data_IF_315472392801
#
_entry.id   IF_315472392801
#
_cell.length_a   1.000
_cell.length_b   1.000
_cell.length_c   1.000
_cell.angle_alpha   90.00
_cell.angle_beta   90.00
_cell.angle_gamma   90.00
#
_symmetry.space_group_name_H-M   'P 1'
#
loop_
_entity.id
_entity.type
_entity.pdbx_description
1 polymer ?
#
# COMPACT_ATOMS: atom_id res chain seq x y z
N UNK A 1 10.98 16.47 6.95
CA UNK A 1 9.98 15.95 8.36
C UNK A 1 8.62 16.55 8.65
N UNK A 2 7.96 16.74 7.56
CA UNK A 2 6.65 18.12 7.78
C UNK A 2 5.18 17.01 7.54
N UNK A 3 5.06 15.82 7.77
CA UNK A 3 3.77 15.04 7.53
C UNK A 3 2.95 14.30 8.52
N UNK A 4 3.47 14.56 9.79
CA UNK A 4 2.78 14.21 11.11
C UNK A 4 2.03 14.77 11.90
N UNK A 5 2.14 16.34 11.63
CA UNK A 5 1.64 17.25 12.69
C UNK A 5 0.14 17.62 12.70
N UNK A 6 -0.72 16.20 11.53
CA UNK A 6 -2.26 16.98 11.35
C UNK A 6 -2.99 15.62 11.33
N UNK A 7 -2.49 14.28 11.67
CA UNK A 7 -3.18 13.21 11.32
C UNK A 7 -4.03 13.09 12.81
N UNK A 8 -5.36 12.65 13.14
CA UNK A 8 -5.54 12.18 14.24
C UNK A 8 -4.94 11.37 14.74
N UNK A 9 -4.36 11.23 16.31
CA UNK A 9 -3.59 10.49 17.19
C UNK A 9 -4.08 8.98 16.74
N UNK A 10 -3.67 7.82 16.71
CA UNK A 10 -3.46 6.77 16.59
C UNK A 10 -5.13 6.35 17.82
N UNK A 11 -5.52 7.16 18.37
CA UNK A 11 -6.40 6.90 19.82
C UNK A 11 -7.30 6.69 18.63
N UNK A 12 -8.04 5.61 19.27
CA UNK A 12 -9.56 4.84 19.01
C UNK A 12 -10.66 6.46 19.27
N UNK A 13 -9.90 6.60 20.34
CA UNK A 13 -10.60 7.56 21.55
C UNK A 13 -11.44 6.58 22.75
N UNK A 14 -11.03 5.62 22.99
CA UNK A 14 -10.95 4.75 24.09
C UNK A 14 -9.50 4.34 24.75
N UNK A 15 -9.06 4.60 25.87
CA UNK A 15 -8.00 4.62 26.37
C UNK A 15 -7.86 2.78 26.92
N UNK A 16 -8.40 1.90 26.94
CA UNK A 16 -8.23 0.62 27.10
C UNK A 16 -7.84 0.10 25.52
N UNK A 17 -8.81 0.35 25.07
CA UNK A 17 -8.10 -0.14 23.98
C UNK A 17 -6.88 -0.15 23.13
N UNK A 18 -6.67 1.34 22.87
CA UNK A 18 -5.49 2.26 22.75
C UNK A 18 -4.17 1.54 23.84
N UNK A 19 -4.57 0.65 25.02
CA UNK A 19 -3.29 0.72 25.81
C UNK A 19 -3.16 -1.12 25.66
N UNK A 20 -4.36 -1.70 25.24
CA UNK A 20 -3.98 -3.14 24.77
C UNK A 20 -2.95 -3.49 23.21
N UNK A 21 -3.82 -2.60 22.23
CA UNK A 21 -3.01 -2.56 21.17
C UNK A 21 -1.66 -2.10 21.24
N UNK A 22 -1.47 -1.21 22.17
CA UNK A 22 0.24 -0.41 22.67
C UNK A 22 0.98 -1.99 23.19
N UNK A 23 0.43 -2.80 24.33
CA UNK A 23 0.74 -3.71 25.15
C UNK A 23 1.29 -4.73 23.93
N UNK A 24 0.32 -5.15 22.78
CA UNK A 24 0.31 -5.59 21.81
C UNK A 24 2.07 -5.86 20.96
N UNK A 25 1.88 -4.24 20.49
CA UNK A 25 2.68 -3.60 19.54
C UNK A 25 4.31 -4.15 20.57
N UNK A 26 4.55 -3.84 22.04
CA UNK A 26 5.79 -3.73 22.60
C UNK A 26 5.68 -4.90 22.43
N UNK A 27 4.87 -5.79 22.50
CA UNK A 27 5.41 -7.49 22.79
C UNK A 27 5.63 -8.20 21.41
N UNK A 28 4.88 -7.62 20.33
CA UNK A 28 5.26 -7.82 18.64
C UNK A 28 6.84 -7.15 19.00
N UNK A 29 6.80 -5.98 18.84
CA UNK A 29 8.59 -5.77 18.56
C UNK A 29 9.60 -6.01 19.83
N UNK A 30 9.61 -7.48 20.16
CA UNK A 30 10.10 -8.06 21.24
C UNK A 30 10.49 -9.40 20.20
N UNK A 31 9.47 -9.72 19.29
CA UNK A 31 9.60 -11.32 18.87
C UNK A 31 10.57 -10.98 17.10
N UNK A 32 11.46 -12.29 17.27
CA UNK A 32 11.79 -12.67 15.96
C UNK A 32 10.72 -12.65 14.63
N UNK A 33 10.84 -12.47 13.33
CA UNK A 33 9.73 -12.84 12.60
C UNK A 33 10.56 -14.52 12.04
N UNK A 34 9.55 -15.05 12.57
CA UNK A 34 9.70 -16.58 12.26
C UNK A 34 9.45 -16.98 11.00
N UNK A 35 8.53 -16.24 10.48
CA UNK A 35 8.32 -16.73 9.21
C UNK A 35 9.50 -16.27 7.85
N UNK A 36 10.01 -15.38 8.03
CA UNK A 36 11.55 -14.96 7.29
C UNK A 36 12.64 -15.83 7.98
N UNK A 37 12.33 -16.39 9.02
CA UNK A 37 13.47 -17.55 9.43
C UNK A 37 13.14 -18.63 8.28
N UNK A 38 11.76 -19.05 8.01
CA UNK A 38 11.23 -20.35 7.46
C UNK A 38 11.75 -19.87 5.90
N UNK A 39 11.72 -18.70 5.40
CA UNK A 39 11.78 -18.55 3.81
C UNK A 39 13.27 -18.27 4.00
N UNK A 40 14.19 -18.10 4.85
CA UNK A 40 15.82 -17.93 4.33
C UNK A 40 16.43 -19.29 4.48
N UNK A 41 15.85 -20.29 5.80
CA UNK A 41 16.43 -21.31 5.88
C UNK A 41 15.92 -22.47 4.72
N UNK A 42 14.30 -22.43 4.23
CA UNK A 42 14.23 -23.17 3.24
C UNK A 42 14.93 -22.81 1.84
N UNK A 43 15.74 -21.58 1.75
CA UNK A 43 15.94 -20.84 0.46
C UNK A 43 14.93 -21.10 -0.46
N UNK A 44 13.95 -20.27 -0.54
CA UNK A 44 12.49 -20.06 -0.90
C UNK A 44 12.65 -19.22 -1.79
N UNK A 45 13.36 -18.31 -1.71
CA UNK A 45 13.79 -16.74 -2.55
C UNK A 45 14.39 -18.09 -4.11
N UNK A 46 15.81 -18.85 -3.80
CA UNK A 46 15.95 -19.85 -4.94
C UNK A 46 15.53 -20.56 -5.53
N UNK A 47 14.44 -21.64 -5.29
CA UNK A 47 13.41 -22.42 -5.78
C UNK A 47 12.64 -22.10 -6.08
N UNK A 48 12.62 -21.57 -7.69
CA UNK A 48 11.93 -21.47 -8.60
C UNK A 48 10.86 -22.57 -8.70
N UNK A 49 11.43 -23.93 -9.17
CA UNK A 49 11.13 -24.81 -9.19
C UNK A 49 9.10 -25.25 -8.17
N UNK A 50 9.62 -24.48 -6.92
CA UNK A 50 8.37 -25.37 -6.44
C UNK A 50 7.32 -24.29 -6.43
N UNK A 51 7.26 -23.51 -7.10
CA UNK A 51 6.36 -21.88 -7.28
C UNK A 51 5.88 -22.19 -8.85
N UNK A 52 4.22 -22.34 -8.40
CA UNK A 52 3.30 -22.29 -9.70
C UNK A 52 2.45 -20.64 -10.23
N UNK A 53 2.58 -20.24 -11.35
CA UNK A 53 2.20 -19.14 -11.30
C UNK A 53 0.77 -19.36 -11.23
N UNK A 54 -0.22 -18.76 -10.95
CA UNK A 54 -1.83 -18.59 -10.50
C UNK A 54 -2.33 -17.37 -11.67
N UNK A 55 -3.62 -18.06 -12.56
CA UNK A 55 -4.40 -16.98 -13.05
C UNK A 55 -5.42 -16.19 -11.56
N UNK A 56 -6.09 -17.13 -10.75
CA UNK A 56 -7.11 -16.81 -10.21
C UNK A 56 -6.47 -17.35 -9.29
N UNK A 57 -7.12 -16.35 -7.38
CA UNK A 57 -6.51 -17.35 -6.25
C UNK A 57 -7.42 -16.83 -5.60
N UNK A 58 -8.37 -17.41 -5.72
CA UNK A 58 -9.95 -17.76 -4.96
C UNK A 58 -10.04 -18.04 -3.67
N UNK A 59 -9.07 -18.55 -3.07
CA UNK A 59 -9.26 -18.97 -1.72
C UNK A 59 -7.94 -18.01 -0.87
N UNK A 60 -7.42 -17.07 -1.59
CA UNK A 60 -7.60 -15.99 -0.65
C UNK A 60 -8.52 -15.13 0.35
N UNK A 61 -7.98 -15.02 1.64
CA UNK A 61 -9.34 -14.47 2.30
C UNK A 61 -9.43 -13.14 1.68
N UNK A 62 -11.37 -12.74 2.08
CA UNK A 62 -11.51 -11.60 1.77
C UNK A 62 -11.06 -10.65 3.10
N UNK A 63 -11.08 -9.09 2.75
CA UNK A 63 -10.89 -8.55 4.10
C UNK A 63 -11.52 -7.07 3.90
N UNK A 64 -12.11 -6.35 4.75
CA UNK A 64 -12.60 -5.16 4.44
C UNK A 64 -11.70 -4.11 5.13
N UNK A 65 -11.40 -2.90 4.90
CA UNK A 65 -11.43 -2.07 5.40
C UNK A 65 -10.39 -2.12 7.03
N UNK A 66 -11.06 -2.08 7.95
CA UNK A 66 -11.01 -2.20 9.47
C UNK A 66 -10.21 -3.28 9.47
N UNK A 67 -10.35 -4.42 9.19
CA UNK A 67 -9.45 -6.04 9.31
C UNK A 67 -8.04 -5.33 8.58
N UNK A 68 -8.37 -4.77 7.47
CA UNK A 68 -6.43 -3.82 6.71
C UNK A 68 -6.22 -3.21 7.31
N UNK A 69 -6.61 -2.05 8.02
CA UNK A 69 -6.03 -1.43 9.52
C UNK A 69 -5.18 -1.66 10.44
N UNK A 70 -6.30 -2.76 10.66
CA UNK A 70 -5.81 -3.76 12.06
C UNK A 70 -4.13 -4.68 11.79
N UNK A 71 -4.71 -5.44 10.92
CA UNK A 71 -3.09 -5.81 10.21
C UNK A 71 -2.07 -5.11 9.89
N UNK A 72 -2.40 -4.02 9.30
CA UNK A 72 -1.34 -2.98 8.79
C UNK A 72 -0.79 -2.34 9.76
N UNK A 73 -1.75 -2.13 11.28
CA UNK A 73 -1.22 -1.26 12.20
C UNK A 73 -1.27 0.27 11.53
N UNK A 74 -1.55 0.72 10.38
CA UNK A 74 -1.32 2.11 10.38
C UNK A 74 -2.00 2.37 8.56
N UNK A 75 -3.07 3.25 8.76
CA UNK A 75 -3.70 3.48 7.60
C UNK A 75 -2.81 4.42 6.77
N UNK A 76 -1.58 4.77 6.96
CA UNK A 76 -0.80 5.05 5.68
C UNK A 76 0.08 4.56 4.92
N UNK A 77 0.48 3.17 4.85
CA UNK A 77 0.50 2.13 4.04
C UNK A 77 -0.65 1.78 3.56
N UNK A 78 -1.58 1.78 3.73
CA UNK A 78 -3.28 1.73 2.75
C UNK A 78 -2.98 3.04 2.06
N UNK A 79 -2.93 3.75 2.77
CA UNK A 79 -3.27 4.75 1.59
C UNK A 79 -2.66 4.70 0.27
N UNK A 80 -1.33 4.11 0.59
CA UNK A 80 -0.19 4.03 -0.68
C UNK A 80 -0.68 3.05 -1.45
N UNK A 81 -1.09 2.15 -1.03
CA UNK A 81 -2.32 0.81 -1.54
C UNK A 81 -1.97 0.92 -2.71
N UNK A 82 -3.43 1.72 -3.31
CA UNK A 82 -3.64 1.77 -4.37
C UNK A 82 -2.88 2.27 -5.52
N UNK A 83 -2.10 3.45 -5.07
CA UNK A 83 -0.86 3.67 -6.00
C UNK A 83 0.23 2.48 -6.37
N UNK A 84 0.91 1.57 -5.53
CA UNK A 84 1.46 0.42 -5.43
C UNK A 84 0.82 -0.70 -5.65
N UNK A 85 -0.94 -0.87 -6.49
CA UNK A 85 -1.67 -1.78 -6.86
C UNK A 85 -1.59 -1.32 -8.56
N UNK A 86 -1.96 -0.39 -8.84
CA UNK A 86 -1.64 0.66 -10.52
C UNK A 86 -0.59 0.21 -10.56
N UNK A 87 0.73 0.45 -9.93
CA UNK A 87 2.14 0.46 -10.85
C UNK A 87 2.69 -0.44 -11.35
N UNK A 88 2.06 -1.44 -10.41
CA UNK A 88 2.84 -2.76 -10.35
C UNK A 88 1.65 -4.50 -10.25
N UNK A 89 0.61 -4.07 -9.90
CA UNK A 89 -0.42 -4.78 -10.69
C UNK A 89 -1.17 -4.97 -11.22
N UNK A 90 -1.40 -3.99 -11.71
CA UNK A 90 -1.93 -3.70 -12.83
C UNK A 90 -0.92 -3.98 -14.26
N UNK A 91 0.43 -4.18 -13.54
CA UNK A 91 1.58 -4.06 -14.58
C UNK A 91 1.97 -5.82 -14.65
N UNK A 92 3.28 -5.56 -14.75
CA UNK A 92 4.41 -7.12 -14.86
C UNK A 92 4.51 -7.50 -13.17
N UNK A 93 3.40 -8.00 -12.47
CA UNK A 93 3.28 -8.58 -10.88
C UNK A 93 3.41 -9.81 -11.40
N UNK A 94 3.88 -10.42 -10.94
CA UNK A 94 4.48 -11.93 -10.99
C UNK A 94 3.83 -12.70 -9.28
N UNK A 95 2.57 -13.02 -9.39
CA UNK A 95 2.32 -14.06 -8.08
C UNK A 95 2.31 -15.60 -8.39
N UNK A 96 2.52 -16.00 -7.60
CA UNK A 96 2.83 -17.61 -7.37
C UNK A 96 2.85 -18.20 -6.26
N UNK A 97 1.86 -19.34 -6.32
CA UNK A 97 1.84 -19.96 -5.08
C UNK A 97 2.87 -21.39 -5.03
N UNK A 98 2.77 -21.55 -3.64
CA UNK A 98 3.66 -22.80 -3.72
C UNK A 98 2.96 -23.79 -4.02
N UNK A 99 3.90 -25.09 -4.54
CA UNK A 99 3.10 -26.05 -4.91
C UNK A 99 2.57 -27.02 -3.16
N UNK A 100 3.59 -27.61 -2.72
CA UNK A 100 3.61 -28.31 -1.77
C UNK A 100 3.65 -27.94 -0.66
N UNK A 101 2.93 -25.95 -0.30
CA UNK A 101 2.60 -25.24 0.91
C UNK A 101 1.91 -24.98 0.48
N UNK A 102 0.28 -25.34 0.67
CA UNK A 102 -1.03 -24.45 0.29
C UNK A 102 -1.14 -23.20 1.19
N UNK A 103 -1.37 -22.36 0.41
CA UNK A 103 -1.24 -20.66 1.46
C UNK A 103 0.06 -20.34 1.43
N UNK A 104 0.49 -20.77 0.89
CA UNK A 104 2.00 -19.77 0.51
C UNK A 104 2.08 -19.36 -0.73
N UNK A 105 2.17 -17.67 -0.52
CA UNK A 105 2.07 -16.64 -1.53
C UNK A 105 3.82 -16.81 -1.87
N UNK A 106 4.05 -16.32 -2.85
CA UNK A 106 5.37 -15.47 -3.64
C UNK A 106 4.97 -14.62 -4.59
N UNK A 107 5.21 -13.15 -4.59
CA UNK A 107 5.23 -12.04 -5.23
C UNK A 107 6.52 -11.22 -5.62
N UNK A 108 6.39 -10.87 -6.90
CA UNK A 108 8.07 -10.30 -7.16
C UNK A 108 6.99 -8.75 -7.75
N UNK A 109 7.57 -7.25 -6.73
CA UNK A 109 7.19 -6.51 -7.09
C UNK A 109 7.77 -5.55 -7.43
N UNK A 110 7.79 -4.78 -8.25
CA UNK A 110 9.16 -3.44 -8.86
C UNK A 110 9.08 -2.48 -7.50
N UNK A 111 10.48 -2.39 -7.82
CA UNK A 111 10.69 -0.67 -6.62
C UNK A 111 10.39 0.43 -7.68
N UNK A 112 9.11 1.16 -7.25
CA UNK A 112 8.78 2.79 -7.70
C UNK A 112 10.10 3.48 -7.76
N UNK A 113 11.13 3.62 -6.65
CA UNK A 113 12.38 4.43 -7.26
C UNK A 113 13.43 3.82 -7.77
N UNK A 114 13.22 2.82 -8.79
CA UNK A 114 14.40 2.32 -9.14
C UNK A 114 14.15 1.27 -9.74
N UNK A 115 13.76 1.73 -11.31
CA UNK A 115 13.25 0.20 -11.93
C UNK A 115 14.42 -1.04 -12.11
N UNK A 116 15.31 -1.18 -11.76
CA UNK A 116 16.45 -2.02 -11.92
C UNK A 116 16.27 -2.82 -10.37
N UNK A 117 15.23 -2.44 -9.65
CA UNK A 117 15.31 -2.87 -8.43
C UNK A 117 13.74 -3.89 -8.21
N UNK A 118 13.71 -5.18 -7.82
CA UNK A 118 12.63 -5.57 -7.33
C UNK A 118 12.77 -6.47 -5.87
N UNK A 119 11.78 -6.45 -5.21
CA UNK A 119 11.42 -6.58 -3.69
C UNK A 119 10.51 -8.39 -3.89
N UNK A 120 11.19 -9.37 -3.43
CA UNK A 120 10.21 -10.47 -3.34
C UNK A 120 9.76 -10.55 -2.35
N UNK A 121 8.42 -10.63 -1.55
CA UNK A 121 7.74 -11.28 -0.63
C UNK A 121 6.82 -12.29 -0.58
N UNK A 122 6.35 -12.79 0.78
CA UNK A 122 5.74 -13.94 0.87
C UNK A 122 4.66 -13.88 1.73
N UNK A 123 3.76 -14.38 1.70
CA UNK A 123 2.36 -14.26 2.46
C UNK A 123 2.11 -15.52 2.80
N UNK A 124 1.82 -15.77 4.00
CA UNK A 124 1.49 -17.14 4.40
C UNK A 124 -0.22 -16.87 4.87
N UNK A 125 -0.81 -17.12 4.45
CA UNK A 125 -2.88 -17.28 4.48
C UNK A 125 -3.23 -18.84 4.75
N UNK A 126 -4.45 -18.98 5.32
CA UNK A 126 -5.29 -20.11 5.34
C UNK A 126 -6.21 -20.06 6.34
N UNK A 127 -7.61 -20.70 5.82
CA UNK A 127 -9.03 -20.20 7.35
C UNK A 127 -9.20 -19.63 7.17
N UNK A 128 -9.10 -18.84 6.18
CA UNK A 128 -9.62 -17.55 5.99
C UNK A 128 -9.44 -16.16 6.43
N UNK A 129 -7.81 -16.34 6.74
CA UNK A 129 -7.05 -15.28 7.27
C UNK A 129 -5.51 -15.25 6.95
N UNK A 130 -4.75 -14.28 6.81
CA UNK A 130 -3.23 -14.09 6.65
C UNK A 130 -2.82 -14.04 8.19
N UNK A 131 -2.06 -14.98 8.17
CA UNK A 131 -0.83 -15.56 9.25
C UNK A 131 0.45 -14.86 9.41
N UNK A 132 1.02 -14.93 8.42
CA UNK A 132 2.32 -14.26 8.26
C UNK A 132 2.64 -13.60 7.18
N UNK A 133 3.57 -12.94 7.29
CA UNK A 133 4.25 -12.29 6.08
C UNK A 133 5.51 -11.66 6.09
N UNK A 134 6.47 -11.66 4.96
CA UNK A 134 7.91 -11.13 4.95
C UNK A 134 7.80 -10.59 3.26
N UNK A 135 9.01 -9.28 3.69
CA UNK A 135 9.61 -8.75 2.35
C UNK A 135 11.24 -8.79 2.35
N UNK A 136 11.68 -9.21 1.31
CA UNK A 136 13.38 -8.50 1.51
C UNK A 136 13.68 -6.90 1.33
N UNK A 137 12.89 -6.05 1.26
CA UNK A 137 12.35 -4.53 1.79
C UNK A 137 13.39 -4.45 2.93
N UNK A 138 13.64 -2.91 3.31
CA UNK A 138 14.18 -2.44 4.38
C UNK A 138 13.39 -2.75 5.34
N UNK A 139 12.15 -2.67 5.51
CA UNK A 139 10.53 -3.05 6.25
C UNK A 139 10.52 -3.98 6.52
N UNK A 140 10.85 -4.87 5.47
CA UNK A 140 9.76 -5.84 5.22
C UNK A 140 9.67 -7.01 6.27
N UNK A 141 10.75 -7.06 7.38
CA UNK A 141 11.13 -7.92 8.52
C UNK A 141 10.54 -7.42 9.40
N UNK A 142 9.66 -6.43 9.66
CA UNK A 142 9.13 -5.74 11.27
C UNK A 142 7.95 -6.84 11.38
N UNK A 143 7.91 -6.76 12.60
CA UNK A 143 7.05 -7.82 13.22
C UNK A 143 6.00 -7.03 14.31
N UNK A 144 6.18 -5.53 13.67
CA UNK A 144 5.37 -4.41 13.87
C UNK A 144 4.96 -3.80 12.91
N UNK A 145 3.82 -3.58 12.25
CA UNK A 145 3.33 -3.14 11.41
C UNK A 145 3.56 -3.97 9.57
N UNK A 146 3.91 -3.05 8.84
CA UNK A 146 4.20 -3.85 7.67
C UNK A 146 4.99 -2.36 6.48
N UNK A 147 5.95 -2.88 5.64
CA UNK A 147 5.95 -2.57 4.48
C UNK A 147 5.10 -2.13 3.30
N UNK A 148 4.88 -0.83 2.35
CA UNK A 148 4.04 -0.50 1.88
C UNK A 148 3.95 -1.72 0.43
N UNK A 149 5.13 -2.40 0.46
CA UNK A 149 5.15 -3.73 -0.74
C UNK A 149 3.67 -4.67 0.20
N UNK A 150 4.27 -5.20 0.94
CA UNK A 150 2.77 -5.79 2.02
C UNK A 150 1.59 -5.64 1.71
N UNK A 151 1.29 -4.23 2.47
CA UNK A 151 0.12 -3.77 2.45
C UNK A 151 -0.78 -3.62 1.16
N UNK A 152 0.10 -3.23 -0.24
CA UNK A 152 -0.50 -3.32 -1.13
C UNK A 152 -0.45 -4.49 -1.53
N UNK A 153 -0.48 -5.32 -1.37
CA UNK A 153 -0.59 -6.75 -1.83
C UNK A 153 -2.10 -7.40 -1.81
N UNK A 154 -1.71 -6.87 -0.14
CA UNK A 154 -2.93 -7.34 1.04
C UNK A 154 -4.38 -6.65 0.82
N UNK A 155 -3.85 -5.04 0.22
CA UNK A 155 -4.72 -4.75 0.12
C UNK A 155 -5.83 -4.62 -1.19
N UNK A 156 -4.99 -5.01 -2.23
CA UNK A 156 -4.88 -5.90 -3.61
C UNK A 156 -6.13 -7.46 -3.79
N UNK A 157 -5.53 -8.14 -3.21
CA UNK A 157 -5.80 -9.29 -2.92
C UNK A 157 -6.96 -9.61 -1.98
N UNK A 158 -7.15 -9.05 -0.96
CA UNK A 158 -8.29 -9.22 -0.28
C UNK A 158 -9.18 -7.93 0.09
N UNK A 159 -9.23 -7.13 -0.64
CA UNK A 159 -10.12 -6.22 -0.72
C UNK A 159 -10.55 -5.33 -2.56
N UNK A 160 -9.49 -5.18 -2.88
CA UNK A 160 -9.68 -3.99 -4.55
C UNK A 160 -10.00 -5.21 -5.80
N UNK A 161 -9.84 -6.25 -5.53
CA UNK A 161 -10.18 -7.33 -6.46
C UNK A 161 -11.64 -7.58 -6.32
N UNK A 162 -11.86 -7.23 -5.49
CA UNK A 162 -13.49 -8.14 -4.75
C UNK A 162 -14.28 -6.88 -5.04
N UNK A 163 -14.18 -5.46 -5.14
CA UNK A 163 -14.73 -4.33 -5.76
C UNK A 163 -14.52 -4.31 -6.98
N UNK A 164 -16.38 -4.87 -7.52
CA UNK A 164 -16.79 -4.44 -8.99
C UNK A 164 -16.65 -3.86 -9.85
N UNK A 165 -16.56 -1.75 -9.11
CA UNK A 165 -16.41 -1.24 -9.30
C UNK A 165 -15.49 0.12 -9.19
N UNK A 166 -14.48 0.02 -8.60
CA UNK A 166 -13.48 0.64 -7.99
C UNK A 166 -12.58 0.51 -9.33
N UNK A 167 -12.21 1.78 -10.21
CA UNK A 167 -11.01 1.78 -10.92
C UNK A 167 -9.68 1.90 -9.78
N UNK A 168 -8.68 1.06 -10.39
CA UNK A 168 -7.55 0.80 -9.32
C UNK A 168 -6.44 2.26 -9.63
N UNK A 169 -6.00 3.13 -8.72
CA UNK A 169 -5.59 3.85 -8.82
C UNK A 169 -5.79 5.33 -7.79
N UNK A 170 -4.75 6.49 -8.06
CA UNK A 170 -5.00 7.87 -7.30
C UNK A 170 -6.77 8.49 -8.30
N UNK A 171 -7.39 8.78 -7.91
CA UNK A 171 -8.53 9.97 -8.56
C UNK A 171 -7.96 10.58 -9.68
N UNK A 172 -8.38 11.00 -10.68
CA UNK A 172 -7.72 11.56 -11.68
C UNK A 172 -8.57 13.00 -11.85
N UNK A 173 -7.64 13.70 -10.75
CA UNK A 173 -7.44 14.91 -10.67
C UNK A 173 -8.02 15.85 -11.83
N UNK A 174 -7.21 15.77 -13.05
CA UNK A 174 -7.89 16.01 -13.86
C UNK A 174 -8.70 16.53 -14.51
N UNK A 175 -9.66 15.60 -14.29
CA UNK A 175 -11.03 15.97 -14.66
C UNK A 175 -11.30 17.14 -13.66
N UNK A 176 -11.18 17.12 -12.43
CA UNK A 176 -11.30 18.76 -11.74
C UNK A 176 -10.33 19.94 -11.73
N UNK A 177 -9.73 19.90 -12.84
CA UNK A 177 -8.43 20.94 -13.25
C UNK A 177 -9.80 21.62 -14.69
N UNK A 178 -10.35 22.96 -14.82
CA UNK A 178 -10.26 23.64 -15.52
C UNK A 178 -9.65 24.65 -16.16
N UNK A 179 -9.31 24.21 -17.83
CA UNK A 179 -8.17 24.86 -18.67
C UNK A 179 -8.31 26.62 -18.26
N UNK A 180 -6.84 26.93 -17.80
CA UNK A 180 -6.59 28.18 -17.69
C UNK A 180 -6.49 29.42 -19.24
N UNK A 181 -6.79 28.25 -20.12
CA UNK A 181 -6.81 29.44 -21.16
C UNK A 181 -8.21 29.54 -21.58
N UNK A 182 -9.48 29.98 -20.84
CA UNK A 182 -10.54 31.03 -20.94
C UNK A 182 -10.66 32.25 -20.12
N UNK A 183 -9.21 32.85 -19.72
CA UNK A 183 -9.65 33.91 -19.47
C UNK A 183 -9.81 34.70 -20.86
N UNK A 184 -10.80 35.48 -21.00
CA UNK A 184 -10.59 36.36 -21.55
C UNK A 184 -9.79 37.54 -21.46
N UNK A 185 -8.70 37.71 -21.91
CA UNK A 185 -7.58 38.97 -22.13
C UNK A 185 -8.43 40.06 -22.90
N UNK A 186 -9.66 40.47 -22.75
CA UNK A 186 -10.43 41.60 -23.24
C UNK A 186 -10.59 43.08 -22.68
N UNK A 187 -9.48 43.16 -21.41
CA UNK A 187 -9.10 44.15 -20.89
C UNK A 187 -7.73 44.75 -21.16
N UNK A 188 -7.40 44.80 -22.48
CA UNK A 188 -6.56 45.94 -23.12
C UNK A 188 -7.62 47.19 -24.13
N UNK A 189 -7.21 47.97 -23.12
CA UNK A 189 -8.17 49.53 -23.57
C UNK A 189 -7.29 50.29 -22.35
N UNK A 190 -6.03 51.04 -22.52
CA UNK A 190 -5.54 52.14 -23.38
C UNK A 190 -5.90 53.35 -22.96
N UNK A 191 -4.45 54.14 -22.64
CA UNK A 191 -4.64 55.48 -22.20
C UNK A 191 -4.60 55.85 -21.49
N UNK A 192 -3.89 56.68 -20.55
CA UNK A 192 -3.46 58.36 -20.08
C UNK A 192 -4.74 59.47 -20.22
N UNK A 193 -4.81 60.40 -19.63
CA UNK A 193 -4.84 61.83 -19.22
C UNK A 193 -4.29 62.63 -17.92
N UNK A 194 -3.06 63.32 -18.27
CA UNK A 194 -2.83 64.60 -17.49
C UNK A 194 -4.07 66.19 -17.31
N UNK A 195 -4.20 66.71 -16.26
CA UNK A 195 -4.15 67.44 -16.34
C UNK A 195 -4.44 68.18 -14.99
N UNK A 196 -3.92 69.28 -14.47
CA UNK A 196 -3.98 69.69 -12.85
C UNK A 196 -4.86 70.73 -12.18
N UNK A 197 -4.94 71.11 -10.98
CA UNK A 197 -5.90 71.63 -10.73
C UNK A 197 -6.08 73.21 -11.08
N UNK A 198 -6.97 74.07 -11.23
CA UNK A 198 -7.22 75.21 -11.12
C UNK A 198 -8.16 75.36 -9.66
N UNK A 199 -8.05 75.89 -8.81
CA UNK A 199 -8.47 77.29 -8.14
C UNK A 199 -8.01 77.55 -6.49
#
# INVERSE_FOLDING_TARGET
AVLYKYLKPLASGDTEEDQVLGAKMVFLSKQVNTFQYHIEENHLDRRSVCWKEIDDLLDFPTMDEEQLGAITCGVYQLRLSPSYAQEHVEGECSIKVHREEPGLLRVKLQSRHVSSRSYLLWIQYGEGEVKAWYCKCRAGAHVVGMCSHVAAILWYLGHARHQRDEKLGVRDWGEFVDDATLVDDSDSSSESDDSGPEE
#
